data_IF_653559007835
#
_entry.id   IF_653559007835
#
_cell.length_a   1.000
_cell.length_b   1.000
_cell.length_c   1.000
_cell.angle_alpha   90.00
_cell.angle_beta   90.00
_cell.angle_gamma   90.00
#
_symmetry.space_group_name_H-M   'P 1'
#
loop_
_entity.id
_entity.type
_entity.pdbx_description
1 polymer ?
#
# COMPACT_ATOMS: atom_id res chain seq x y z
N UNK A 1 57.94 8.79 51.23
CA UNK A 1 57.62 7.86 50.83
C UNK A 1 56.06 7.58 50.86
N UNK A 2 56.02 8.04 52.07
CA UNK A 2 53.90 8.25 52.48
C UNK A 2 53.02 8.54 51.39
N UNK A 3 53.45 10.22 50.91
CA UNK A 3 53.02 10.79 50.16
C UNK A 3 52.58 10.34 48.28
N UNK A 4 53.46 9.24 47.90
CA UNK A 4 53.58 8.67 47.15
C UNK A 4 52.76 7.64 46.93
N UNK A 5 52.43 6.69 48.45
CA UNK A 5 51.68 5.53 48.40
C UNK A 5 50.03 6.18 48.30
N UNK A 6 49.83 7.30 49.08
CA UNK A 6 48.43 8.00 49.10
C UNK A 6 47.93 8.46 47.48
N UNK A 7 48.94 9.42 46.82
CA UNK A 7 49.04 9.39 45.35
C UNK A 7 48.11 8.24 44.55
N UNK A 8 49.53 7.26 44.77
CA UNK A 8 48.68 6.32 43.92
C UNK A 8 47.44 5.77 44.19
N UNK A 9 46.87 5.82 45.60
CA UNK A 9 45.91 4.86 45.78
C UNK A 9 44.49 6.23 45.83
N UNK A 10 44.65 7.64 45.69
CA UNK A 10 43.76 8.26 44.86
C UNK A 10 43.27 8.17 43.27
N UNK A 11 44.58 7.59 42.63
CA UNK A 11 44.55 7.60 40.80
C UNK A 11 43.95 6.93 40.81
N UNK A 12 44.13 4.92 41.55
CA UNK A 12 43.65 4.10 40.87
C UNK A 12 41.79 4.26 41.36
N UNK A 13 41.35 4.97 42.38
CA UNK A 13 39.55 5.45 42.59
C UNK A 13 39.41 6.54 41.29
N UNK A 14 39.88 7.28 41.33
CA UNK A 14 39.57 8.15 39.84
C UNK A 14 39.41 6.87 38.76
N UNK A 15 40.51 6.30 38.28
CA UNK A 15 40.39 5.23 37.36
C UNK A 15 39.61 4.34 36.82
N UNK A 16 39.03 3.73 38.43
CA UNK A 16 37.95 2.81 38.49
C UNK A 16 36.45 4.21 38.16
N UNK A 17 36.31 4.62 38.56
CA UNK A 17 35.05 5.80 38.66
C UNK A 17 35.31 6.26 37.06
N UNK A 18 36.53 6.33 36.59
CA UNK A 18 36.11 6.53 34.77
C UNK A 18 36.07 5.21 33.90
N UNK A 19 36.03 4.21 34.50
CA UNK A 19 36.29 2.98 34.23
C UNK A 19 34.52 2.44 33.59
N UNK A 20 34.00 3.04 35.36
CA UNK A 20 32.92 2.59 35.49
C UNK A 20 31.79 3.51 34.74
N UNK A 21 31.99 4.99 34.93
CA UNK A 21 31.58 5.68 33.34
C UNK A 21 31.49 5.10 32.21
N UNK A 22 32.79 4.50 31.87
CA UNK A 22 33.20 4.15 30.17
C UNK A 22 32.11 2.73 29.95
N UNK A 23 31.72 1.82 31.38
CA UNK A 23 31.24 0.47 30.90
C UNK A 23 29.37 0.78 30.76
N UNK A 24 29.55 2.28 31.04
CA UNK A 24 27.96 2.48 32.03
C UNK A 24 27.43 3.05 30.63
N UNK A 25 28.14 3.96 29.81
CA UNK A 25 27.88 4.93 28.43
C UNK A 25 28.29 3.73 27.01
N UNK A 26 28.83 2.45 27.34
CA UNK A 26 28.87 1.78 26.24
C UNK A 26 27.47 0.65 26.20
N UNK A 27 26.70 0.49 27.87
CA UNK A 27 25.40 0.07 27.78
C UNK A 27 24.33 0.97 27.44
N UNK A 28 24.49 2.03 27.45
CA UNK A 28 23.15 3.10 27.30
C UNK A 28 23.25 3.49 25.61
N UNK A 29 24.85 2.79 25.35
CA UNK A 29 24.73 2.82 23.50
C UNK A 29 23.94 1.55 22.77
N UNK A 30 24.09 0.64 24.09
CA UNK A 30 23.39 -0.78 23.27
C UNK A 30 21.74 -1.13 23.81
N UNK A 31 21.36 0.26 24.21
CA UNK A 31 19.84 0.76 24.45
C UNK A 31 19.31 1.01 22.89
N UNK A 32 19.18 -0.03 22.64
CA UNK A 32 18.58 0.01 20.56
C UNK A 32 16.90 1.10 20.88
N UNK A 33 17.05 2.10 20.88
CA UNK A 33 15.75 2.62 21.04
C UNK A 33 15.27 2.17 19.80
N UNK A 34 14.45 1.33 19.84
CA UNK A 34 13.41 0.70 18.91
C UNK A 34 12.58 2.28 18.25
N UNK A 35 13.07 2.65 16.94
CA UNK A 35 11.78 3.53 16.97
C UNK A 35 10.83 3.10 16.14
N UNK A 36 9.60 2.44 16.67
CA UNK A 36 8.36 2.26 15.78
C UNK A 36 7.91 3.41 14.82
N UNK A 37 8.34 3.52 14.21
CA UNK A 37 7.76 4.37 12.73
C UNK A 37 6.67 3.60 12.29
N UNK A 38 5.66 3.30 13.18
CA UNK A 38 4.36 2.75 12.64
C UNK A 38 4.00 3.53 11.69
N UNK A 39 3.74 2.84 10.36
CA UNK A 39 2.99 3.65 9.29
C UNK A 39 1.76 4.15 9.83
N UNK A 40 1.51 5.44 9.34
CA UNK A 40 0.80 6.35 10.02
C UNK A 40 -0.55 6.52 9.72
N UNK A 41 -0.83 5.04 11.02
CA UNK A 41 -2.64 5.02 10.92
C UNK A 41 -3.41 5.61 10.07
N UNK A 42 -3.41 7.15 10.21
CA UNK A 42 -4.54 7.89 9.01
C UNK A 42 -3.73 7.11 7.71
N UNK A 43 -2.61 6.91 6.61
CA UNK A 43 -2.56 6.79 5.41
C UNK A 43 -3.21 5.28 5.31
N UNK A 44 -3.02 4.28 6.51
CA UNK A 44 -3.57 2.93 5.96
C UNK A 44 -5.05 2.81 5.99
N UNK A 45 -5.71 3.76 7.10
CA UNK A 45 -7.44 3.87 6.99
C UNK A 45 -7.55 4.13 5.53
N UNK A 46 -7.32 5.15 5.16
CA UNK A 46 -7.35 5.78 3.43
C UNK A 46 -6.91 4.95 2.71
N UNK A 47 -6.21 4.00 2.40
CA UNK A 47 -5.69 2.93 1.74
C UNK A 47 -6.56 1.95 1.62
N UNK A 48 -6.92 1.21 2.99
CA UNK A 48 -7.59 0.44 3.01
C UNK A 48 -9.27 0.57 2.39
N UNK A 49 -9.83 1.96 3.11
CA UNK A 49 -11.21 2.85 2.67
C UNK A 49 -10.82 2.64 0.78
N UNK A 50 -9.54 2.48 0.12
CA UNK A 50 -9.57 3.06 -1.35
C UNK A 50 -9.82 1.59 -1.92
N UNK A 51 -9.26 0.63 -1.33
CA UNK A 51 -9.05 -1.05 -1.69
C UNK A 51 -10.81 -1.51 -1.59
N UNK A 52 -11.12 -1.23 -0.75
CA UNK A 52 -12.69 -1.30 0.15
C UNK A 52 -13.64 -0.52 -1.43
N UNK A 53 -13.38 0.31 -2.07
CA UNK A 53 -13.91 1.46 -2.83
C UNK A 53 -13.77 0.45 -4.17
N UNK A 54 -12.29 -0.09 -4.59
CA UNK A 54 -12.01 -0.76 -5.70
C UNK A 54 -12.65 -1.79 -5.68
N UNK A 55 -12.75 -2.54 -4.63
CA UNK A 55 -13.71 -4.30 -4.73
C UNK A 55 -15.02 -3.48 -5.04
N UNK A 56 -15.53 -2.78 -4.52
CA UNK A 56 -16.94 -2.29 -4.64
C UNK A 56 -17.21 -1.98 -6.10
N UNK A 57 -16.70 -1.07 -6.68
CA UNK A 57 -16.51 -0.52 -8.17
C UNK A 57 -16.70 -2.07 -9.18
N UNK A 58 -15.62 -2.90 -9.07
CA UNK A 58 -15.38 -3.88 -9.63
C UNK A 58 -16.63 -5.23 -9.92
N UNK A 59 -16.94 -5.13 -8.32
CA UNK A 59 -18.36 -5.81 -8.58
C UNK A 59 -19.69 -5.51 -8.99
N UNK A 60 -19.52 -3.85 -9.09
CA UNK A 60 -20.44 -3.39 -10.03
C UNK A 60 -20.44 -3.05 -11.69
N UNK A 61 -19.44 -2.78 -11.62
CA UNK A 61 -19.38 -2.77 -13.26
C UNK A 61 -18.97 -4.28 -14.38
N UNK A 62 -18.85 -5.37 -13.34
CA UNK A 62 -19.10 -6.58 -14.73
C UNK A 62 -20.48 -6.57 -14.65
N UNK A 63 -21.72 -6.78 -13.91
CA UNK A 63 -23.22 -7.01 -14.09
C UNK A 63 -23.44 -5.52 -14.91
N UNK A 64 -23.01 -4.24 -14.62
CA UNK A 64 -23.02 -2.96 -15.73
C UNK A 64 -22.56 -3.19 -16.63
N UNK A 65 -21.81 -4.13 -17.14
CA UNK A 65 -21.28 -4.52 -18.46
C UNK A 65 -21.77 -5.00 -19.03
N UNK A 66 -22.47 -6.93 -18.73
CA UNK A 66 -23.01 -7.85 -18.88
C UNK A 66 -24.63 -7.29 -19.18
N UNK A 67 -24.99 -6.04 -18.46
CA UNK A 67 -26.56 -5.83 -18.96
C UNK A 67 -26.54 -4.78 -19.91
N UNK A 68 -25.30 -3.71 -19.84
CA UNK A 68 -25.37 -3.26 -21.41
C UNK A 68 -25.65 -3.88 -22.88
N UNK A 69 -24.20 -4.92 -22.62
CA UNK A 69 -23.97 -5.70 -23.81
C UNK A 69 -25.03 -6.66 -24.12
N UNK A 70 -26.12 -7.18 -23.16
CA UNK A 70 -27.52 -7.77 -23.02
C UNK A 70 -28.35 -6.97 -24.16
N UNK A 71 -28.19 -5.38 -23.71
CA UNK A 71 -29.25 -4.77 -24.31
C UNK A 71 -29.07 -4.23 -25.56
N UNK A 72 -27.45 -3.99 -25.53
CA UNK A 72 -27.20 -4.10 -27.25
C UNK A 72 -27.56 -4.98 -28.33
N UNK A 73 -27.18 -6.43 -27.48
CA UNK A 73 -27.56 -7.24 -28.32
C UNK A 73 -28.71 -7.25 -28.32
N UNK A 74 -29.98 -7.28 -27.81
CA UNK A 74 -31.41 -6.78 -28.19
C UNK A 74 -31.69 -6.10 -28.84
N UNK A 75 -31.09 -4.96 -28.68
CA UNK A 75 -31.38 -3.88 -29.49
C UNK A 75 -31.04 -3.99 -30.78
N UNK A 76 -30.17 -4.82 -31.43
CA UNK A 76 -29.44 -4.87 -32.32
C UNK A 76 -30.60 -6.52 -33.18
N UNK A 77 -30.97 -7.26 -32.62
CA UNK A 77 -31.85 -8.51 -32.50
C UNK A 77 -33.25 -8.03 -32.92
N UNK A 78 -33.86 -7.28 -32.42
CA UNK A 78 -35.10 -6.51 -32.72
C UNK A 78 -35.41 -5.17 -33.05
N UNK A 79 -34.32 -4.70 -33.94
CA UNK A 79 -34.33 -3.64 -34.35
C UNK A 79 -35.03 -3.96 -36.14
N UNK A 80 -35.56 -5.02 -36.39
CA UNK A 80 -36.27 -5.45 -37.60
C UNK A 80 -35.41 -4.67 -38.73
N UNK A 81 -34.87 -4.43 -39.03
CA UNK A 81 -33.65 -3.81 -39.98
C UNK A 81 -33.60 -2.40 -40.13
N UNK A 82 -33.67 -1.59 -39.07
CA UNK A 82 -33.94 -0.34 -38.75
C UNK A 82 -32.07 -0.17 -38.54
N UNK A 83 -31.35 0.54 -39.59
CA UNK A 83 -29.76 0.47 -39.47
C UNK A 83 -29.21 1.44 -38.79
N UNK A 84 -30.12 2.44 -38.19
CA UNK A 84 -29.42 3.23 -37.28
C UNK A 84 -29.77 2.69 -35.83
N UNK A 85 -31.06 1.88 -35.44
CA UNK A 85 -30.53 1.22 -33.79
C UNK A 85 -29.83 -0.17 -34.14
N UNK A 86 -29.77 -0.53 -35.06
CA UNK A 86 -28.36 -1.26 -35.31
C UNK A 86 -27.26 -1.00 -35.06
N UNK A 87 -26.59 -0.02 -35.33
CA UNK A 87 -25.36 1.24 -35.52
C UNK A 87 -25.56 1.16 -34.29
N UNK A 88 -26.74 1.72 -33.43
CA UNK A 88 -26.75 2.47 -31.89
C UNK A 88 -26.12 0.83 -31.02
N UNK A 89 -26.89 -0.01 -31.38
CA UNK A 89 -26.12 -1.52 -30.51
C UNK A 89 -25.19 -2.24 -30.73
N UNK A 90 -24.37 -1.86 -31.93
CA UNK A 90 -22.91 -2.24 -31.79
C UNK A 90 -22.31 -1.16 -31.29
N UNK A 91 -22.47 0.08 -31.25
CA UNK A 91 -21.77 1.33 -30.66
C UNK A 91 -21.99 0.94 -28.98
N UNK A 92 -23.33 0.61 -28.27
CA UNK A 92 -23.45 0.16 -27.12
C UNK A 92 -22.61 -1.24 -26.92
N UNK A 93 -22.55 -2.49 -27.36
CA UNK A 93 -21.76 -3.03 -27.42
C UNK A 93 -20.30 -3.13 -27.11
N UNK A 94 -19.78 -2.00 -28.21
CA UNK A 94 -18.03 -1.69 -28.70
C UNK A 94 -17.69 -1.07 -27.08
N UNK A 95 -18.59 -0.16 -27.12
CA UNK A 95 -17.86 0.65 -25.51
C UNK A 95 -18.52 0.46 -24.51
N UNK A 96 -19.06 -0.53 -24.06
CA UNK A 96 -19.17 -1.67 -22.78
C UNK A 96 -18.49 -2.49 -22.96
N UNK A 97 -17.82 -3.33 -23.85
CA UNK A 97 -16.64 -4.03 -23.63
C UNK A 97 -15.59 -3.38 -23.59
N UNK A 98 -15.34 -2.13 -24.32
CA UNK A 98 -13.84 -1.46 -24.34
C UNK A 98 -14.08 -1.05 -22.62
N UNK A 99 -14.69 -0.25 -22.10
CA UNK A 99 -14.48 0.37 -20.88
C UNK A 99 -14.45 -0.70 -19.86
N UNK A 100 -15.12 -2.25 -19.90
CA UNK A 100 -14.80 -2.84 -18.95
C UNK A 100 -13.56 -3.57 -18.77
N UNK A 101 -12.97 -3.75 -20.00
CA UNK A 101 -11.86 -4.23 -20.37
C UNK A 101 -10.64 -3.04 -20.16
N UNK A 102 -10.90 -1.96 -19.88
CA UNK A 102 -9.78 -0.95 -19.52
C UNK A 102 -9.68 -0.58 -17.63
N UNK A 103 -11.09 -1.31 -17.21
CA UNK A 103 -10.95 -0.98 -15.80
C UNK A 103 -10.14 -2.68 -15.37
N UNK A 104 -10.45 -3.62 -15.84
CA UNK A 104 -9.50 -4.63 -15.60
C UNK A 104 -7.93 -4.64 -15.50
N UNK A 105 -7.97 -3.73 -16.99
CA UNK A 105 -6.41 -3.82 -17.49
C UNK A 105 -5.72 -2.77 -16.36
N UNK A 106 -5.94 -1.64 -15.95
CA UNK A 106 -5.80 -0.79 -14.39
C UNK A 106 -5.87 -1.77 -13.37
N UNK A 107 -6.93 -2.69 -12.77
CA UNK A 107 -6.75 -3.72 -11.50
C UNK A 107 -5.38 -4.51 -11.93
N UNK A 108 -5.46 -4.84 -13.32
CA UNK A 108 -4.00 -5.83 -13.29
C UNK A 108 -3.05 -5.03 -12.97
N UNK A 109 -2.98 -4.26 -13.61
CA UNK A 109 -1.58 -2.96 -13.18
C UNK A 109 -1.50 -3.10 -11.96
N UNK A 110 -2.53 -2.71 -11.30
CA UNK A 110 -2.39 -1.55 -9.57
C UNK A 110 -1.65 -3.47 -9.16
N UNK A 111 -2.37 -4.38 -9.70
CA UNK A 111 -1.91 -5.91 -8.60
C UNK A 111 -0.95 -6.48 -9.02
N UNK A 112 0.00 -5.92 -10.17
CA UNK A 112 1.78 -6.29 -10.60
C UNK A 112 2.48 -5.47 -9.79
N UNK A 113 1.80 -3.80 -9.61
CA UNK A 113 2.60 -3.12 -8.90
C UNK A 113 2.72 -3.38 -7.32
N UNK A 114 1.56 -3.80 -7.09
CA UNK A 114 1.41 -4.39 -5.88
C UNK A 114 2.55 -5.88 -5.30
N UNK A 115 2.23 -6.74 -6.17
CA UNK A 115 3.23 -7.83 -6.07
C UNK A 115 5.08 -7.91 -6.42
N UNK A 116 4.92 -6.34 -7.05
CA UNK A 116 6.65 -5.92 -7.18
C UNK A 116 7.03 -5.28 -6.09
N UNK A 117 6.51 -4.66 -5.59
CA UNK A 117 6.37 -3.77 -3.99
C UNK A 117 6.87 -4.85 -2.56
N UNK A 118 5.78 -6.23 -2.76
CA UNK A 118 5.87 -6.93 -1.90
C UNK A 118 7.02 -7.80 -1.98
#
# INVERSE_FOLDING_TARGET
MIKLFNERSSMKKNLYIFLFSFIFFIVLLFISVDSYSAYPALVSTIFDAFETIKSWLLKIATPAAAVAVGTGIFMKKFSFGDEEKIRTGKKVIRGSLFSYAFILAIDLILSAIELLVS
#
